data_IF_700690994999
#
_entry.id   IF_700690994999
#
_cell.length_a   1.000
_cell.length_b   1.000
_cell.length_c   1.000
_cell.angle_alpha   90.00
_cell.angle_beta   90.00
_cell.angle_gamma   90.00
#
_symmetry.space_group_name_H-M   'P 1'
#
loop_
_entity.id
_entity.type
_entity.pdbx_description
1 polymer ?
#
# COMPACT_ATOMS: atom_id res chain seq x y z
N UNK A 1 35.61 -32.43 21.34
CA UNK A 1 34.63 -32.95 22.42
C UNK A 1 34.00 -32.22 22.77
N UNK A 2 32.87 -31.39 22.55
CA UNK A 2 32.13 -30.54 23.00
C UNK A 2 30.88 -30.60 22.63
N UNK A 3 30.40 -31.39 22.35
CA UNK A 3 28.47 -31.33 22.23
C UNK A 3 27.45 -32.02 23.88
N UNK A 4 28.01 -32.40 24.36
CA UNK A 4 27.76 -32.80 25.64
C UNK A 4 27.89 -32.35 26.77
N UNK A 5 27.32 -31.15 27.04
CA UNK A 5 27.62 -30.56 28.53
C UNK A 5 25.93 -31.02 29.01
N UNK A 6 25.87 -31.42 30.03
CA UNK A 6 24.88 -31.62 30.46
C UNK A 6 23.62 -30.41 31.02
N UNK A 7 22.48 -30.63 30.79
CA UNK A 7 21.56 -29.74 31.12
C UNK A 7 21.80 -28.61 32.14
N UNK A 8 21.57 -29.41 33.08
CA UNK A 8 22.17 -28.94 34.43
C UNK A 8 23.29 -27.89 34.83
N UNK A 9 24.40 -28.44 34.07
CA UNK A 9 25.48 -27.41 34.16
C UNK A 9 25.69 -26.25 32.73
N UNK A 10 24.56 -26.18 32.18
CA UNK A 10 24.19 -25.27 30.83
C UNK A 10 23.32 -24.43 32.03
N UNK A 11 22.11 -24.89 32.39
CA UNK A 11 21.40 -24.00 33.35
C UNK A 11 22.04 -23.08 34.11
N UNK A 12 22.98 -23.79 35.31
CA UNK A 12 23.88 -23.08 35.89
C UNK A 12 25.13 -22.03 35.37
N UNK A 13 25.09 -22.52 34.22
CA UNK A 13 26.45 -21.13 33.94
C UNK A 13 25.21 -19.98 33.53
N UNK A 14 24.01 -20.19 32.76
CA UNK A 14 23.27 -19.20 32.59
C UNK A 14 23.01 -18.22 33.83
N UNK A 15 22.10 -18.95 35.21
CA UNK A 15 21.86 -18.76 36.05
C UNK A 15 22.67 -17.51 36.65
N UNK A 16 24.24 -18.38 36.75
CA UNK A 16 25.58 -17.45 37.06
C UNK A 16 25.61 -16.28 36.82
N UNK A 17 25.56 -16.25 34.90
CA UNK A 17 25.90 -15.13 34.63
C UNK A 17 24.37 -14.07 34.59
N UNK A 18 23.34 -14.43 34.51
CA UNK A 18 21.84 -13.40 34.79
C UNK A 18 21.76 -12.80 36.18
N UNK A 19 22.82 -13.42 37.00
CA UNK A 19 22.49 -13.34 38.50
C UNK A 19 24.09 -12.36 38.71
N UNK A 20 24.92 -12.27 38.14
CA UNK A 20 26.12 -11.44 38.08
C UNK A 20 25.88 -10.54 37.30
N UNK A 21 25.33 -10.04 36.12
CA UNK A 21 24.80 -8.89 35.63
C UNK A 21 23.60 -8.22 36.31
N UNK A 22 22.67 -8.69 37.26
CA UNK A 22 21.40 -7.97 38.34
C UNK A 22 22.72 -7.99 39.26
N UNK A 23 23.56 -8.65 39.50
CA UNK A 23 24.53 -7.77 41.22
C UNK A 23 24.86 -6.77 40.67
N UNK A 24 25.83 -6.85 39.51
CA UNK A 24 26.30 -5.71 38.87
C UNK A 24 25.42 -4.22 38.59
N UNK A 25 24.17 -4.57 38.42
CA UNK A 25 23.33 -3.40 38.47
C UNK A 25 22.70 -2.61 39.27
N UNK A 26 22.72 -3.49 40.58
CA UNK A 26 21.95 -3.07 41.56
C UNK A 26 23.00 -3.27 43.00
N UNK A 27 23.97 -3.38 42.89
CA UNK A 27 24.93 -3.58 43.81
C UNK A 27 25.11 -2.06 44.80
N UNK A 28 25.02 -0.97 44.06
CA UNK A 28 25.29 0.54 44.65
C UNK A 28 23.77 0.33 45.08
N UNK A 29 23.00 0.19 45.05
CA UNK A 29 21.52 0.20 45.45
C UNK A 29 21.04 -0.70 46.96
N UNK A 30 21.90 -1.57 47.10
CA UNK A 30 22.20 -2.66 48.00
C UNK A 30 22.41 -2.11 49.38
N UNK A 31 21.70 -2.26 50.63
CA UNK A 31 22.66 -2.35 51.83
C UNK A 31 24.10 -3.30 51.38
N UNK A 32 24.61 -3.13 52.18
CA UNK A 32 26.29 -3.66 52.35
C UNK A 32 26.22 -5.00 52.59
N UNK A 33 25.57 -5.13 53.78
CA UNK A 33 24.89 -6.90 53.71
C UNK A 33 24.29 -8.15 52.79
N UNK A 34 23.16 -6.91 52.19
CA UNK A 34 22.27 -7.45 50.86
C UNK A 34 23.61 -8.04 49.94
N UNK A 35 24.89 -7.13 49.67
CA UNK A 35 25.84 -7.15 48.28
C UNK A 35 26.82 -7.96 49.20
N UNK A 36 26.87 -8.12 50.18
CA UNK A 36 27.87 -8.94 50.48
C UNK A 36 27.27 -10.38 51.15
N UNK A 37 25.97 -10.90 51.00
CA UNK A 37 25.38 -12.17 50.65
C UNK A 37 25.05 -12.44 49.43
N UNK A 38 24.89 -11.30 48.35
CA UNK A 38 24.93 -11.54 46.92
C UNK A 38 26.20 -12.37 46.22
N UNK A 39 27.40 -11.78 46.91
CA UNK A 39 28.70 -11.78 46.69
C UNK A 39 28.92 -13.23 47.09
N UNK A 40 28.38 -13.66 48.06
CA UNK A 40 29.10 -14.61 48.26
C UNK A 40 28.08 -16.07 48.01
N UNK A 41 26.87 -16.22 47.72
CA UNK A 41 25.71 -17.05 46.75
C UNK A 41 26.52 -17.27 45.22
N UNK A 42 26.99 -15.98 45.10
CA UNK A 42 27.66 -16.09 43.32
C UNK A 42 28.86 -16.77 43.40
N UNK A 43 29.58 -16.57 44.58
CA UNK A 43 31.03 -17.20 44.88
C UNK A 43 30.99 -18.54 45.45
N UNK A 44 30.00 -18.78 45.72
CA UNK A 44 29.33 -20.25 46.21
C UNK A 44 28.88 -21.36 44.58
N UNK A 45 28.06 -20.72 43.54
CA UNK A 45 27.76 -21.30 42.78
C UNK A 45 28.97 -21.20 41.55
N UNK A 46 29.66 -19.93 41.62
CA UNK A 46 31.16 -20.66 40.76
C UNK A 46 32.24 -21.77 41.21
N UNK A 47 32.34 -21.78 42.29
CA UNK A 47 32.86 -23.14 42.98
C UNK A 47 32.05 -24.13 43.12
N UNK A 48 30.67 -23.86 42.96
CA UNK A 48 30.05 -25.67 42.63
C UNK A 48 30.07 -25.70 41.16
N UNK A 49 30.09 -24.90 40.34
CA UNK A 49 30.57 -25.23 38.52
C UNK A 49 31.37 -25.92 38.61
N UNK A 50 32.54 -25.68 39.25
CA UNK A 50 34.24 -26.31 39.08
C UNK A 50 34.32 -27.41 39.42
N UNK A 51 33.44 -27.91 40.75
CA UNK A 51 33.43 -29.09 41.48
C UNK A 51 32.13 -29.84 40.58
N UNK A 52 31.66 -29.48 39.96
CA UNK A 52 30.28 -30.33 38.68
C UNK A 52 29.79 -31.67 39.11
N UNK A 53 29.62 -31.41 40.45
CA UNK A 53 28.44 -32.60 41.27
C UNK A 53 27.13 -32.30 41.31
N UNK A 54 26.09 -32.83 41.26
CA UNK A 54 24.73 -32.46 40.91
C UNK A 54 24.18 -31.56 42.07
N UNK A 55 23.91 -32.68 43.43
CA UNK A 55 23.93 -32.02 44.59
C UNK A 55 24.41 -30.74 44.73
N UNK A 56 25.13 -30.26 45.17
CA UNK A 56 26.13 -28.85 45.16
C UNK A 56 25.88 -27.98 44.89
N UNK A 57 25.74 -28.53 43.61
CA UNK A 57 25.48 -27.09 42.31
C UNK A 57 23.91 -27.27 42.44
N UNK A 58 22.81 -28.09 42.57
CA UNK A 58 21.37 -27.41 42.53
C UNK A 58 20.96 -26.85 43.96
N UNK A 59 22.19 -26.88 45.01
CA UNK A 59 21.40 -26.22 46.25
C UNK A 59 22.04 -24.77 46.10
N UNK A 60 23.41 -24.93 45.76
CA UNK A 60 23.92 -22.96 45.22
C UNK A 60 22.85 -22.17 44.45
N UNK A 61 22.16 -23.12 43.07
CA UNK A 61 21.10 -22.52 42.41
C UNK A 61 20.05 -22.15 43.18
N UNK A 62 19.49 -22.86 43.89
CA UNK A 62 18.62 -22.94 44.45
C UNK A 62 18.38 -21.13 45.29
N UNK A 63 19.62 -21.27 46.18
CA UNK A 63 20.16 -20.20 47.21
C UNK A 63 20.44 -19.16 46.30
N UNK A 64 21.03 -18.97 44.96
CA UNK A 64 21.24 -18.18 44.13
C UNK A 64 19.84 -17.53 43.80
N UNK A 65 18.76 -18.45 43.03
CA UNK A 65 17.48 -17.78 42.82
C UNK A 65 16.60 -17.94 44.04
N UNK A 66 16.77 -17.84 45.09
CA UNK A 66 15.77 -16.94 46.12
C UNK A 66 16.15 -15.91 46.47
N UNK A 67 17.82 -15.52 46.68
CA UNK A 67 17.95 -14.84 47.28
C UNK A 67 18.00 -13.38 45.92
N UNK A 68 18.15 -13.58 44.65
CA UNK A 68 18.08 -12.43 43.70
C UNK A 68 16.45 -12.41 43.38
N UNK A 69 15.63 -13.47 43.73
CA UNK A 69 14.28 -13.32 43.08
C UNK A 69 13.85 -11.93 44.69
N UNK A 70 14.49 -12.26 45.83
CA UNK A 70 13.76 -11.41 46.95
C UNK A 70 14.48 -10.20 46.93
N UNK A 71 15.80 -10.45 46.26
CA UNK A 71 16.74 -8.69 46.11
C UNK A 71 16.23 -7.75 44.77
N UNK A 72 15.44 -8.39 43.92
CA UNK A 72 15.39 -8.00 42.92
C UNK A 72 13.64 -8.67 41.96
N UNK A 73 12.30 -8.07 43.20
CA UNK A 73 11.24 -8.43 42.27
C UNK A 73 11.33 -8.59 40.93
N UNK A 74 10.96 -9.17 40.58
CA UNK A 74 10.70 -9.05 38.87
C UNK A 74 9.67 -7.89 38.88
N UNK A 75 10.46 -7.30 37.46
CA UNK A 75 8.90 -6.22 37.26
C UNK A 75 8.22 -6.30 36.44
N UNK A 76 6.73 -6.81 36.75
CA UNK A 76 5.38 -7.03 36.53
C UNK A 76 5.19 -6.86 35.09
N UNK A 77 6.29 -6.34 34.44
CA UNK A 77 5.42 -5.47 33.17
C UNK A 77 6.50 -5.28 32.08
N UNK A 78 7.51 -6.09 31.72
CA UNK A 78 9.06 -5.88 31.25
C UNK A 78 8.46 -6.29 29.57
N UNK A 79 7.81 -7.68 29.40
CA UNK A 79 7.49 -8.49 28.03
C UNK A 79 6.97 -7.31 27.76
N UNK A 80 5.36 -6.66 28.00
CA UNK A 80 4.45 -5.83 27.50
C UNK A 80 5.49 -4.49 27.24
N UNK A 81 6.51 -3.83 28.11
CA UNK A 81 7.56 -2.45 27.57
C UNK A 81 8.30 -2.89 26.31
N UNK A 82 8.97 -3.94 26.29
CA UNK A 82 10.10 -4.60 25.57
C UNK A 82 9.46 -4.88 23.87
N UNK A 83 7.83 -5.55 23.80
CA UNK A 83 6.97 -5.92 22.70
C UNK A 83 6.59 -4.06 22.06
N UNK A 84 6.42 -3.17 23.48
CA UNK A 84 6.02 -1.67 22.83
C UNK A 84 7.40 -1.17 22.28
N UNK A 85 8.44 -0.85 23.05
CA UNK A 85 9.71 -0.63 22.38
C UNK A 85 9.85 -1.33 20.90
N UNK A 86 9.75 -2.42 20.87
CA UNK A 86 10.19 -3.12 19.46
C UNK A 86 9.28 -2.56 17.89
N UNK A 87 7.66 -2.84 18.99
CA UNK A 87 6.52 -2.10 18.06
C UNK A 87 7.38 -0.95 17.38
N UNK A 88 7.08 0.12 18.08
CA UNK A 88 7.60 1.80 17.90
C UNK A 88 8.71 1.74 17.01
N UNK A 89 9.75 1.11 17.33
CA UNK A 89 10.81 0.91 16.91
C UNK A 89 10.62 0.67 15.20
N UNK A 90 10.01 -0.34 14.74
CA UNK A 90 9.43 -1.19 13.43
C UNK A 90 8.23 -0.04 12.93
N UNK A 91 7.24 0.29 13.34
CA UNK A 91 6.36 1.91 13.29
C UNK A 91 7.38 2.82 12.43
N UNK A 92 8.29 3.43 13.60
CA UNK A 92 9.20 4.61 12.93
C UNK A 92 10.27 4.01 11.85
N UNK A 93 10.51 2.84 11.93
CA UNK A 93 11.44 2.57 10.40
C UNK A 93 10.13 2.33 9.12
N UNK A 94 9.47 1.67 9.70
CA UNK A 94 8.46 1.37 8.66
C UNK A 94 8.29 3.07 7.57
N UNK A 95 7.52 3.94 8.81
CA UNK A 95 7.39 5.46 8.30
C UNK A 95 7.86 6.13 7.57
N UNK A 96 9.34 6.20 8.27
CA UNK A 96 10.77 6.49 7.47
C UNK A 96 11.01 5.79 5.97
N UNK A 97 10.74 4.53 6.12
CA UNK A 97 11.54 3.80 5.41
C UNK A 97 10.30 4.38 3.90
N UNK A 98 8.34 4.20 4.60
CA UNK A 98 7.69 4.66 3.29
C UNK A 98 8.02 6.26 2.86
N UNK A 99 8.19 7.31 3.71
CA UNK A 99 8.49 8.45 3.47
C UNK A 99 9.38 8.51 2.75
N UNK A 100 10.88 8.20 2.70
CA UNK A 100 11.83 8.48 1.66
C UNK A 100 11.91 7.61 0.65
N UNK A 101 11.87 6.18 1.08
CA UNK A 101 12.26 4.82 -0.26
C UNK A 101 11.07 4.67 -0.85
N UNK A 102 10.11 4.37 -0.38
CA UNK A 102 8.86 3.58 -0.79
C UNK A 102 7.81 3.74 -0.81
N UNK A 103 6.87 4.48 -1.51
CA UNK A 103 5.34 4.37 -0.88
C UNK A 103 4.28 3.62 -1.31
N UNK A 104 3.46 2.79 -0.85
CA UNK A 104 2.27 2.22 -1.48
C UNK A 104 1.44 3.27 -1.97
N UNK A 105 0.53 3.03 -3.40
CA UNK A 105 -0.59 3.48 -3.41
C UNK A 105 -1.59 1.94 -4.12
N UNK A 106 -2.54 2.51 -3.98
CA UNK A 106 -4.02 1.46 -4.91
C UNK A 106 -4.33 2.37 -6.07
N UNK A 107 -4.28 1.61 -7.33
CA UNK A 107 -4.91 2.07 -8.54
C UNK A 107 -6.35 2.23 -8.72
N UNK A 108 -6.98 3.19 -8.69
CA UNK A 108 -8.86 3.74 -8.35
C UNK A 108 -9.33 2.97 -9.93
N UNK A 109 -8.43 3.86 -10.58
CA UNK A 109 -9.05 3.86 -12.44
C UNK A 109 -8.43 3.19 -13.25
N UNK A 110 -9.08 2.23 -14.51
CA UNK A 110 -8.52 2.51 -15.73
C UNK A 110 -8.28 2.81 -16.62
N UNK A 111 -7.49 3.85 -16.54
CA UNK A 111 -6.83 5.06 -17.05
C UNK A 111 -5.32 4.32 -17.54
N UNK A 112 -4.64 3.73 -16.80
CA UNK A 112 -3.39 2.86 -17.52
C UNK A 112 -3.85 1.90 -17.61
N UNK A 113 -4.46 1.65 -17.93
CA UNK A 113 -4.74 0.03 -18.93
C UNK A 113 -4.41 -0.08 -19.86
N UNK A 114 -3.62 -1.18 -20.30
CA UNK A 114 -3.02 -2.55 -19.91
C UNK A 114 -2.09 -2.27 -19.25
N UNK A 115 -1.38 -1.36 -18.82
CA UNK A 115 -0.26 -1.63 -17.99
C UNK A 115 -0.55 -1.67 -16.56
N UNK A 116 -1.67 -0.99 -15.85
CA UNK A 116 -1.82 -0.94 -14.31
C UNK A 116 -3.76 -0.89 -14.57
N UNK A 117 -4.17 -1.70 -14.14
CA UNK A 117 -5.42 -2.09 -13.82
C UNK A 117 -6.08 -1.37 -12.40
N UNK A 118 -7.35 -0.46 -12.70
CA UNK A 118 -8.39 0.12 -11.63
C UNK A 118 -9.11 -1.02 -11.09
N UNK A 119 -9.58 -0.41 -10.62
CA UNK A 119 -10.87 -0.92 -9.26
C UNK A 119 -11.91 -1.53 -10.96
N UNK A 120 -12.65 -2.55 -10.52
CA UNK A 120 -13.85 -2.93 -11.47
C UNK A 120 -14.64 -3.68 -10.64
N UNK A 121 -16.19 -3.80 -11.01
CA UNK A 121 -17.13 -4.44 -10.46
C UNK A 121 -17.79 -5.37 -11.76
N UNK A 122 -17.65 -6.60 -11.00
CA UNK A 122 -18.00 -7.76 -11.86
C UNK A 122 -19.78 -8.24 -10.85
N UNK A 123 -20.66 -7.34 -11.89
CA UNK A 123 -21.98 -7.36 -11.66
C UNK A 123 -22.25 -9.35 -11.87
N UNK A 124 -23.00 -10.41 -11.04
CA UNK A 124 -23.07 -11.52 -11.27
C UNK A 124 -24.38 -11.85 -10.16
N UNK A 125 -24.88 -12.77 -10.64
CA UNK A 125 -26.34 -13.38 -9.90
C UNK A 125 -26.24 -14.21 -8.95
N UNK A 126 -24.83 -14.85 -8.99
CA UNK A 126 -24.43 -15.75 -7.82
C UNK A 126 -23.97 -15.07 -6.41
N UNK A 127 -24.49 -16.05 -5.57
CA UNK A 127 -24.34 -15.82 -4.25
C UNK A 127 -22.86 -15.56 -3.93
N UNK A 128 -22.68 -14.58 -3.04
CA UNK A 128 -20.78 -15.25 -2.40
C UNK A 128 -20.60 -16.28 -2.14
N UNK A 129 -19.18 -16.78 -2.05
CA UNK A 129 -18.54 -18.08 -2.13
C UNK A 129 -18.52 -18.12 -0.58
N UNK A 130 -18.04 -19.40 0.03
CA UNK A 130 -17.83 -19.60 1.46
C UNK A 130 -17.00 -18.21 2.00
N UNK A 131 -17.43 -17.89 3.38
CA UNK A 131 -16.47 -16.99 4.34
C UNK A 131 -14.73 -17.05 4.27
N UNK A 132 -14.59 -18.58 3.88
CA UNK A 132 -13.01 -19.06 3.76
C UNK A 132 -12.72 -18.74 2.17
N UNK A 133 -13.38 -19.08 1.85
CA UNK A 133 -13.09 -19.09 0.42
C UNK A 133 -12.90 -17.27 -0.25
N UNK A 134 -14.01 -16.76 0.32
CA UNK A 134 -13.88 -14.72 0.24
C UNK A 134 -12.40 -14.07 0.73
N UNK A 135 -12.24 -15.13 1.88
CA UNK A 135 -10.52 -14.45 2.40
C UNK A 135 -9.31 -15.19 1.76
N UNK A 136 -10.07 -15.79 1.01
CA UNK A 136 -8.79 -16.54 0.28
C UNK A 136 -8.36 -15.83 -1.09
N UNK A 137 -9.55 -15.28 -1.38
CA UNK A 137 -9.94 -14.90 -2.93
C UNK A 137 -9.86 -13.21 -2.98
N UNK A 138 -10.08 -12.70 -1.78
CA UNK A 138 -9.56 -11.21 -1.20
C UNK A 138 -7.41 -11.28 -0.52
N UNK A 139 -7.56 -12.39 -0.06
CA UNK A 139 -5.83 -12.24 -0.25
C UNK A 139 -4.90 -12.41 -1.40
N UNK A 140 -5.49 -13.23 -2.62
CA UNK A 140 -4.87 -13.81 -3.65
C UNK A 140 -5.32 -12.74 -4.85
N UNK A 141 -6.50 -12.57 -4.70
CA UNK A 141 -7.05 -11.81 -6.13
C UNK A 141 -7.72 -10.45 -5.99
N UNK A 142 -7.43 -10.42 -4.32
CA UNK A 142 -8.52 -8.59 -4.00
C UNK A 142 -9.75 -8.56 -4.88
N UNK A 143 -10.37 -9.52 -4.19
CA UNK A 143 -11.61 -10.00 -4.36
C UNK A 143 -12.70 -9.48 -3.31
N UNK A 144 -13.39 -8.70 -3.23
CA UNK A 144 -14.55 -8.05 -2.51
C UNK A 144 -16.04 -8.80 -2.83
N UNK A 145 -16.50 -9.15 -1.72
CA UNK A 145 -18.24 -9.68 -2.71
C UNK A 145 -18.98 -8.90 -1.70
N UNK A 146 -20.44 -8.76 -2.81
CA UNK A 146 -21.34 -7.32 -2.66
C UNK A 146 -22.28 -8.09 -2.41
N UNK A 147 -23.75 -8.61 -2.23
CA UNK A 147 -25.13 -9.42 -2.10
C UNK A 147 -25.97 -7.95 -1.05
N UNK A 148 -26.26 -7.12 -1.88
CA UNK A 148 -27.59 -6.22 -0.97
C UNK A 148 -28.89 -6.38 -1.95
N UNK A 149 -29.18 -6.63 -1.76
CA UNK A 149 -30.91 -6.72 -2.13
C UNK A 149 -32.32 -5.30 -1.23
N UNK A 150 -32.91 -4.64 -2.14
CA UNK A 150 -33.94 -4.07 -1.23
C UNK A 150 -34.98 -4.54 -0.46
N UNK A 151 -35.14 -4.91 0.72
CA UNK A 151 -36.09 -5.40 1.49
C UNK A 151 -37.43 -4.63 1.74
N UNK A 152 -37.51 -3.78 1.36
CA UNK A 152 -39.17 -3.00 0.93
C UNK A 152 -39.03 -2.24 -0.20
N UNK A 153 -39.97 -1.32 -1.05
CA UNK A 153 -39.62 -0.39 -1.57
C UNK A 153 -39.24 0.62 -0.93
N UNK A 154 -38.14 0.97 -1.99
CA UNK A 154 -37.03 2.18 -1.52
C UNK A 154 -36.34 2.72 -2.47
N UNK A 155 -36.50 4.49 -2.25
CA UNK A 155 -35.72 4.89 -3.61
C UNK A 155 -33.87 4.88 -2.79
N UNK A 156 -33.38 5.25 -3.79
CA UNK A 156 -31.61 5.07 -4.02
C UNK A 156 -31.76 6.72 -3.49
N UNK A 157 -31.47 7.65 -2.32
CA UNK A 157 -31.51 8.98 -2.44
C UNK A 157 -30.07 9.52 -2.43
N UNK A 158 -28.58 9.26 -1.63
CA UNK A 158 -27.65 9.46 -2.45
C UNK A 158 -26.43 8.63 -2.35
N UNK A 159 -25.36 8.39 -2.80
CA UNK A 159 -24.42 7.98 -2.49
C UNK A 159 -22.98 8.54 -2.21
N UNK A 160 -22.51 7.97 -0.77
CA UNK A 160 -21.38 8.84 -0.08
C UNK A 160 -19.94 7.93 -0.04
N UNK A 161 -19.14 8.17 -0.58
CA UNK A 161 -17.83 7.66 0.16
C UNK A 161 -17.17 8.03 1.12
N UNK A 162 -16.81 7.20 1.95
CA UNK A 162 -15.45 7.65 2.75
C UNK A 162 -13.89 6.35 2.63
N UNK A 163 -13.40 7.13 3.04
CA UNK A 163 -11.96 6.25 2.72
C UNK A 163 -11.42 6.16 3.99
N UNK A 164 -10.95 5.05 4.42
CA UNK A 164 -10.42 4.46 5.58
C UNK A 164 -8.64 4.68 5.59
N UNK A 165 -7.80 4.94 6.24
CA UNK A 165 -6.59 4.75 6.09
C UNK A 165 -5.69 4.98 4.33
N UNK A 166 -6.53 5.42 3.63
CA UNK A 166 -6.33 5.91 1.95
C UNK A 166 -6.46 4.46 1.83
N UNK A 167 -6.54 3.18 1.81
CA UNK A 167 -6.54 2.04 1.21
C UNK A 167 -8.33 1.30 1.61
N UNK A 168 -9.13 1.51 2.36
CA UNK A 168 -10.11 0.88 2.24
C UNK A 168 -11.40 1.93 2.28
N UNK A 169 -11.81 1.70 1.19
CA UNK A 169 -12.72 2.68 0.36
C UNK A 169 -14.22 2.35 0.69
N UNK A 170 -15.35 2.83 1.91
CA UNK A 170 -16.56 2.35 1.53
C UNK A 170 -17.53 3.21 1.18
N UNK A 171 -18.64 3.04 0.51
CA UNK A 171 -19.77 3.81 0.09
C UNK A 171 -21.13 3.52 0.48
N UNK A 172 -21.84 4.84 1.53
CA UNK A 172 -22.85 4.67 2.05
C UNK A 172 -23.70 4.53 0.80
N UNK A 173 -24.79 4.03 0.53
CA UNK A 173 -25.58 4.32 -0.45
C UNK A 173 -26.81 4.38 0.70
N UNK A 174 -27.43 5.83 0.25
CA UNK A 174 -28.64 6.03 1.41
C UNK A 174 -30.11 5.69 0.38
N UNK A 175 -30.53 4.99 0.94
CA UNK A 175 -32.36 4.80 0.39
C UNK A 175 -33.18 5.73 1.56
N UNK A 176 -34.46 5.81 0.84
CA UNK A 176 -35.78 5.91 1.61
C UNK A 176 -36.28 5.99 2.79
N UNK A 177 -35.61 3.94 3.55
CA UNK A 177 -35.69 3.93 4.58
C UNK A 177 -34.80 3.07 5.36
N UNK A 178 -33.45 3.61 4.70
CA UNK A 178 -32.32 3.34 5.50
C UNK A 178 -30.74 3.62 4.74
N UNK A 179 -29.77 2.48 4.63
CA UNK A 179 -28.64 2.86 4.42
C UNK A 179 -28.01 1.30 4.69
N UNK A 180 -26.90 1.36 3.50
CA UNK A 180 -26.38 0.10 2.92
C UNK A 180 -24.62 0.84 2.87
N UNK A 181 -23.96 0.28 4.11
CA UNK A 181 -22.41 0.81 3.72
C UNK A 181 -21.71 -1.12 2.90
N UNK A 182 -21.18 -0.42 1.53
CA UNK A 182 -20.76 -1.39 0.25
C UNK A 182 -19.36 -1.19 0.62
N UNK A 183 -18.48 -1.87 0.52
CA UNK A 183 -16.72 -2.37 0.90
C UNK A 183 -16.11 -1.70 -0.75
N UNK A 184 -16.68 -0.44 -1.25
CA UNK A 184 -16.54 -0.15 -3.10
C UNK A 184 -16.38 1.46 -3.25
N UNK A 185 -15.65 1.53 -4.04
CA UNK A 185 -16.00 2.93 -4.15
C UNK A 185 -17.37 3.33 -4.64
N UNK A 186 -17.33 4.67 -5.33
CA UNK A 186 -18.53 5.36 -5.33
C UNK A 186 -18.78 5.21 -6.95
N UNK A 187 -17.64 5.26 -7.51
CA UNK A 187 -17.63 5.26 -9.26
C UNK A 187 -17.92 3.56 -9.40
N UNK A 188 -17.18 2.63 -8.68
CA UNK A 188 -17.67 1.18 -9.17
C UNK A 188 -19.02 0.59 -9.20
N UNK A 189 -19.65 1.23 -7.94
CA UNK A 189 -21.22 1.43 -7.91
C UNK A 189 -22.00 1.78 -9.30
N UNK A 190 -21.60 2.59 -9.60
CA UNK A 190 -22.80 3.77 -10.49
C UNK A 190 -21.81 2.79 -12.16
N UNK A 191 -20.70 2.58 -12.04
CA UNK A 191 -20.17 2.62 -13.63
C UNK A 191 -20.13 0.85 -13.76
N UNK A 192 -20.28 -0.30 -12.53
CA UNK A 192 -20.21 -1.40 -12.72
C UNK A 192 -21.96 -2.03 -12.67
N UNK A 193 -22.13 -1.47 -11.28
CA UNK A 193 -23.44 -2.20 -10.88
C UNK A 193 -25.05 -1.29 -10.63
N UNK A 194 -24.25 0.28 -11.73
CA UNK A 194 -25.69 0.80 -12.66
C UNK A 194 -26.48 1.19 -10.85
N UNK A 195 -25.60 1.56 -9.42
CA UNK A 195 -26.68 2.10 -8.61
C UNK A 195 -26.53 3.23 -8.69
N UNK A 196 -27.74 3.84 -8.84
CA UNK A 196 -27.59 5.22 -9.27
C UNK A 196 -28.75 6.28 -8.09
N UNK A 197 -28.69 7.27 -7.79
CA UNK A 197 -30.06 8.51 -7.14
C UNK A 197 -31.29 8.20 -7.99
N UNK A 198 -32.37 8.38 -7.54
CA UNK A 198 -33.69 7.98 -8.09
C UNK A 198 -34.29 6.84 -8.31
N UNK A 199 -33.50 5.72 -8.47
CA UNK A 199 -33.61 4.58 -8.56
C UNK A 199 -34.82 4.09 -7.73
N UNK A 200 -36.30 3.79 -8.34
CA UNK A 200 -37.20 3.11 -7.18
C UNK A 200 -36.87 1.72 -7.61
N UNK A 201 -36.79 0.78 -6.31
CA UNK A 201 -36.45 -0.49 -6.20
C UNK A 201 -37.42 -1.05 -5.87
N UNK A 202 -38.15 -2.44 -6.21
CA UNK A 202 -39.01 -3.34 -5.61
C UNK A 202 -38.59 -4.14 -4.51
N UNK A 203 -39.32 -4.29 -3.10
CA UNK A 203 -38.51 -5.71 -2.61
C UNK A 203 -38.44 -6.71 -2.92
N UNK A 204 -36.94 -7.37 -2.51
CA UNK A 204 -36.21 -7.87 -3.38
C UNK A 204 -35.40 -7.67 -4.35
N UNK A 205 -36.01 -6.62 -4.90
CA UNK A 205 -34.75 -6.34 -6.03
C UNK A 205 -33.39 -6.01 -5.87
N UNK A 206 -32.55 -6.49 -6.42
CA UNK A 206 -30.61 -6.71 -6.00
C UNK A 206 -30.21 -4.95 -6.22
N UNK A 207 -30.10 -4.59 -5.25
CA UNK A 207 -28.97 -3.65 -5.40
C UNK A 207 -27.89 -3.49 -5.85
N UNK A 208 -27.22 -4.29 -5.11
CA UNK A 208 -25.78 -4.48 -6.04
C UNK A 208 -25.69 -5.92 -5.66
N UNK A 209 -25.19 -7.15 -6.52
CA UNK A 209 -24.27 -8.54 -6.30
C UNK A 209 -23.72 -8.80 -7.57
N UNK A 210 -22.62 -9.67 -6.85
CA UNK A 210 -21.51 -9.94 -7.11
C UNK A 210 -20.29 -9.61 -6.42
N UNK A 211 -18.64 -8.84 -7.15
CA UNK A 211 -17.57 -8.84 -6.46
C UNK A 211 -16.95 -7.70 -7.53
N UNK A 212 -15.80 -6.85 -6.73
CA UNK A 212 -14.71 -5.93 -6.88
C UNK A 212 -13.68 -6.46 -6.64
N UNK A 213 -12.81 -6.20 -7.80
CA UNK A 213 -11.47 -6.35 -7.91
C UNK A 213 -10.32 -5.06 -7.43
N UNK A 214 -9.90 -5.19 -6.77
CA UNK A 214 -9.43 -4.13 -6.04
C UNK A 214 -8.36 -3.00 -6.67
N UNK A 215 -8.08 -3.11 -7.59
CA UNK A 215 -7.20 -2.87 -8.58
C UNK A 215 -5.82 -3.49 -8.18
N UNK A 216 -4.77 -3.05 -9.02
CA UNK A 216 -3.51 -3.11 -9.24
C UNK A 216 -2.75 -2.11 -8.01
N UNK A 217 -1.85 -2.47 -6.71
CA UNK A 217 -1.61 -1.59 -5.53
C UNK A 217 0.12 -2.05 -6.03
N UNK A 218 0.69 -0.52 -6.08
CA UNK A 218 1.88 -0.84 -6.40
C UNK A 218 2.59 0.08 -5.79
N UNK A 219 3.88 -0.16 -5.72
CA UNK A 219 5.04 0.41 -4.93
C UNK A 219 5.66 1.84 -6.19
N UNK A 220 6.09 3.08 -5.39
CA UNK A 220 6.70 4.09 -6.36
C UNK A 220 7.62 4.45 -5.68
N UNK A 221 8.80 4.61 -5.77
CA UNK A 221 10.45 4.64 -5.80
C UNK A 221 10.25 5.98 -5.73
N UNK A 222 10.37 7.11 -4.64
CA UNK A 222 10.60 8.62 -3.96
C UNK A 222 12.05 8.54 -4.34
N UNK A 223 12.80 8.01 -4.57
CA UNK A 223 14.52 8.11 -4.12
C UNK A 223 15.17 8.56 -5.96
N UNK A 224 14.61 7.36 -6.29
CA UNK A 224 15.63 7.66 -8.36
C UNK A 224 14.98 9.02 -8.55
N UNK A 225 14.58 9.61 -8.71
CA UNK A 225 14.27 11.04 -9.31
C UNK A 225 15.00 12.34 -8.49
N UNK A 226 14.95 11.94 -7.19
CA UNK A 226 15.99 12.88 -6.33
C UNK A 226 17.77 12.97 -6.95
N UNK A 227 18.01 11.58 -7.89
CA UNK A 227 19.58 11.56 -8.16
C UNK A 227 19.43 11.43 -9.92
N UNK A 228 18.57 11.42 -10.46
CA UNK A 228 18.57 10.64 -11.46
C UNK A 228 17.23 11.85 -12.34
N UNK A 229 16.66 12.01 -13.76
CA UNK A 229 15.82 12.94 -14.11
C UNK A 229 14.97 11.55 -14.34
N UNK A 230 13.78 12.08 -14.62
CA UNK A 230 12.73 10.72 -14.75
C UNK A 230 12.78 10.79 -16.49
N UNK A 231 12.47 9.54 -16.71
CA UNK A 231 12.97 8.97 -18.38
C UNK A 231 11.72 9.08 -19.05
N UNK A 232 11.48 9.12 -20.38
CA UNK A 232 10.27 8.59 -21.26
C UNK A 232 9.98 7.50 -21.01
N UNK A 233 8.49 7.24 -21.22
CA UNK A 233 7.82 5.56 -20.89
C UNK A 233 7.93 5.53 -19.15
N UNK A 234 8.34 6.12 -18.47
CA UNK A 234 8.44 5.95 -17.02
C UNK A 234 6.90 6.20 -16.82
N UNK A 235 6.24 5.04 -15.86
CA UNK A 235 4.72 5.10 -14.84
C UNK A 235 5.35 6.03 -13.71
N UNK A 236 4.86 7.76 -13.96
CA UNK A 236 5.21 8.48 -12.65
C UNK A 236 4.46 8.73 -12.31
N UNK A 237 4.31 9.18 -10.66
CA UNK A 237 2.87 9.72 -10.14
C UNK A 237 3.40 11.29 -9.54
N UNK A 238 2.25 11.84 -9.61
CA UNK A 238 2.66 13.35 -9.32
C UNK A 238 1.02 13.50 -8.57
N UNK A 239 1.53 14.78 -8.17
CA UNK A 239 0.46 15.44 -7.23
C UNK A 239 -0.31 16.46 -8.08
N UNK A 240 -1.60 16.92 -7.84
CA UNK A 240 -1.93 17.45 -8.90
C UNK A 240 -2.49 18.94 -8.15
N UNK A 241 -1.62 19.60 -6.70
CA UNK A 241 -1.56 20.46 -6.97
C UNK A 241 -1.02 21.85 -7.88
N UNK A 242 -1.83 23.11 -7.87
CA UNK A 242 -1.06 23.78 -9.06
C UNK A 242 -1.51 23.52 -10.13
N UNK A 243 -2.43 22.40 -10.70
CA UNK A 243 -2.84 22.47 -12.03
C UNK A 243 -3.69 22.49 -12.69
N UNK A 244 -4.28 23.64 -12.64
CA UNK A 244 -5.89 24.44 -12.74
C UNK A 244 -6.34 23.41 -13.58
N UNK A 245 -6.22 22.94 -14.87
CA UNK A 245 -7.10 22.04 -15.60
C UNK A 245 -7.83 20.99 -14.76
N UNK A 246 -6.82 20.36 -13.79
CA UNK A 246 -7.66 19.28 -13.02
C UNK A 246 -8.18 20.22 -11.79
N UNK A 247 -7.76 21.08 -11.26
CA UNK A 247 -8.22 21.81 -9.75
C UNK A 247 -9.58 22.21 -10.46
N UNK A 248 -10.22 22.90 -11.53
CA UNK A 248 -11.03 23.42 -11.50
C UNK A 248 -12.38 22.37 -11.97
N UNK A 249 -12.02 21.50 -11.96
CA UNK A 249 -12.88 19.75 -12.06
C UNK A 249 -12.80 18.83 -10.61
N UNK A 250 -12.26 19.22 -10.05
CA UNK A 250 -12.11 18.66 -8.53
C UNK A 250 -13.08 19.47 -7.87
N UNK A 251 -13.77 18.25 -6.99
CA UNK A 251 -14.21 19.43 -5.14
C UNK A 251 -13.20 20.11 -4.56
N UNK A 252 -13.37 21.11 -4.68
CA UNK A 252 -12.30 22.14 -3.47
C UNK A 252 -12.00 21.69 -2.30
N UNK A 253 -12.91 20.43 -1.83
CA UNK A 253 -13.03 20.47 -0.06
C UNK A 253 -11.58 19.07 -0.28
N UNK A 254 -11.48 18.45 -1.76
CA UNK A 254 -10.98 17.01 -1.63
C UNK A 254 -9.05 17.46 -1.51
N UNK A 255 -8.89 18.48 -1.89
CA UNK A 255 -7.55 18.96 -2.00
C UNK A 255 -6.28 18.30 -2.95
N UNK A 256 -5.43 18.07 -3.06
CA UNK A 256 -4.53 17.66 -4.08
C UNK A 256 -4.70 16.20 -4.23
N UNK A 257 -5.00 15.77 -5.17
CA UNK A 257 -4.85 14.24 -5.45
C UNK A 257 -3.35 13.71 -6.02
N UNK A 258 -3.40 12.62 -5.90
CA UNK A 258 -2.68 11.98 -7.12
C UNK A 258 -2.58 11.02 -8.26
N UNK A 259 -2.18 11.46 -9.47
CA UNK A 259 -2.27 11.06 -10.25
C UNK A 259 -1.08 9.98 -10.86
N UNK A 260 -1.50 9.07 -11.28
CA UNK A 260 -0.59 7.88 -12.12
C UNK A 260 -0.78 7.72 -14.02
N UNK A 261 0.39 8.21 -14.41
CA UNK A 261 0.59 7.99 -15.78
C UNK A 261 1.74 7.79 -16.46
N UNK A 262 2.09 7.32 -17.76
CA UNK A 262 2.91 7.61 -18.72
C UNK A 262 3.65 8.90 -18.80
N UNK A 263 5.09 9.18 -18.48
CA UNK A 263 5.83 10.17 -18.79
C UNK A 263 6.14 10.17 -20.64
N UNK A 264 4.99 10.92 -21.35
CA UNK A 264 5.33 10.63 -22.51
C UNK A 264 5.36 11.35 -23.44
N UNK A 265 6.31 12.73 -23.15
CA UNK A 265 7.26 13.86 -22.92
C UNK A 265 7.93 14.51 -21.96
N UNK A 266 9.15 14.66 -22.12
CA UNK A 266 9.81 15.34 -21.54
C UNK A 266 10.48 16.84 -22.04
N UNK A 267 10.59 17.98 -21.58
CA UNK A 267 10.33 19.35 -21.50
C UNK A 267 11.91 19.58 -22.86
N UNK A 268 10.97 20.42 -23.89
CA UNK A 268 11.84 20.71 -25.35
C UNK A 268 11.28 19.77 -26.37
N UNK A 269 10.73 18.37 -25.92
CA UNK A 269 10.27 17.43 -26.72
C UNK A 269 9.22 18.02 -27.38
N UNK A 270 9.00 18.07 -28.67
CA UNK A 270 7.47 17.81 -29.70
C UNK A 270 6.72 16.61 -29.78
N UNK A 271 5.33 16.38 -29.44
CA UNK A 271 4.54 15.61 -29.51
C UNK A 271 3.90 15.65 -30.56
N UNK A 272 2.93 14.47 -31.14
CA UNK A 272 1.88 14.58 -31.98
C UNK A 272 1.40 13.22 -31.41
N UNK A 273 -0.13 13.03 -31.70
CA UNK A 273 -0.90 11.57 -31.73
C UNK A 273 -1.56 11.56 -33.24
N UNK A 274 -1.20 10.49 -33.91
CA UNK A 274 -1.72 10.15 -35.24
C UNK A 274 -2.03 8.73 -35.31
N UNK A 275 -3.69 8.50 -34.37
CA UNK A 275 -4.06 6.75 -33.98
C UNK A 275 -3.62 6.09 -34.97
N UNK A 276 -3.48 5.04 -34.31
CA UNK A 276 -3.21 4.61 -32.90
C UNK A 276 -1.59 5.10 -32.10
N UNK A 277 -0.98 6.11 -32.67
CA UNK A 277 0.84 6.30 -32.61
C UNK A 277 1.35 7.63 -32.04
N UNK A 278 1.59 7.62 -31.31
CA UNK A 278 2.40 8.69 -30.72
C UNK A 278 3.55 8.94 -31.40
N UNK A 279 3.76 10.18 -31.44
CA UNK A 279 5.11 10.25 -32.57
C UNK A 279 5.97 11.73 -31.45
N UNK A 280 7.17 11.43 -30.76
CA UNK A 280 7.88 12.31 -30.18
C UNK A 280 9.28 12.87 -31.45
N UNK A 281 9.53 14.05 -31.10
CA UNK A 281 10.13 14.76 -32.39
C UNK A 281 10.29 13.71 -33.70
N UNK A 282 9.04 14.17 -33.87
CA UNK A 282 8.64 13.17 -35.50
C UNK A 282 8.70 11.39 -35.56
N UNK A 283 9.67 11.12 -34.66
CA UNK A 283 9.34 9.65 -34.36
C UNK A 283 8.73 8.80 -33.42
N UNK A 284 8.24 7.70 -34.10
CA UNK A 284 7.69 6.34 -33.11
C UNK A 284 8.26 6.20 -31.81
N UNK A 285 8.44 6.57 -30.66
CA UNK A 285 9.60 5.78 -29.69
C UNK A 285 9.72 4.40 -29.91
N UNK A 286 10.49 4.05 -29.34
CA UNK A 286 11.28 2.53 -29.14
C UNK A 286 11.45 1.79 -28.09
N UNK A 287 10.79 2.79 -26.64
CA UNK A 287 10.43 2.51 -25.82
C UNK A 287 9.29 1.12 -25.40
N UNK A 288 9.33 -0.04 -24.71
CA UNK A 288 8.16 -0.67 -24.69
C UNK A 288 6.84 -0.62 -23.98
N UNK A 289 6.69 0.61 -23.08
CA UNK A 289 5.72 1.12 -22.70
C UNK A 289 4.74 1.87 -23.50
N UNK A 290 5.60 2.56 -24.65
CA UNK A 290 4.50 3.18 -26.16
C UNK A 290 4.07 2.32 -26.40
N UNK A 291 5.42 1.24 -27.03
CA UNK A 291 5.35 0.17 -27.98
C UNK A 291 3.92 -0.59 -28.00
N UNK A 292 3.39 -0.67 -26.20
CA UNK A 292 2.20 -2.07 -26.24
C UNK A 292 1.16 -1.02 -26.04
N UNK A 293 1.04 0.41 -25.99
CA UNK A 293 -0.08 1.02 -26.06
C UNK A 293 -0.13 0.95 -28.19
N UNK A 294 0.36 1.37 -28.56
CA UNK A 294 0.96 1.07 -30.32
C UNK A 294 0.00 0.19 -31.12
N UNK A 295 0.13 -0.85 -29.70
CA UNK A 295 0.43 -2.16 -30.59
C UNK A 295 -1.40 -2.42 -30.84
N UNK A 296 -2.70 -1.91 -30.11
CA UNK A 296 -3.49 -2.05 -30.26
C UNK A 296 -4.09 -3.64 -29.71
N UNK A 297 -3.25 -4.11 -29.09
CA UNK A 297 -3.48 -5.65 -28.70
C UNK A 297 -4.69 -5.88 -27.79
N UNK A 298 -5.49 -6.58 -27.28
CA UNK A 298 -6.33 -6.78 -26.01
C UNK A 298 -7.45 -6.25 -25.85
N UNK A 299 -8.39 -5.27 -27.07
CA UNK A 299 -8.65 -4.74 -27.11
C UNK A 299 -8.83 -2.79 -26.64
N UNK A 300 -7.12 -2.44 -26.79
CA UNK A 300 -7.13 -1.08 -26.90
C UNK A 300 -6.96 -0.81 -27.95
N UNK A 301 -6.76 0.22 -28.08
CA UNK A 301 -7.03 1.24 -29.89
C UNK A 301 -6.00 2.11 -29.87
N UNK A 302 -4.72 2.29 -29.17
CA UNK A 302 -3.70 3.23 -28.94
C UNK A 302 -3.81 4.40 -28.38
N UNK A 303 -3.05 5.46 -29.05
CA UNK A 303 -3.34 6.29 -28.81
C UNK A 303 -4.29 7.18 -29.41
N UNK A 304 -5.19 8.09 -28.70
CA UNK A 304 -6.03 9.05 -29.24
C UNK A 304 -5.96 10.50 -29.11
N UNK A 305 -6.70 11.29 -30.36
CA UNK A 305 -7.14 12.85 -29.96
C UNK A 305 -8.05 13.05 -28.98
N UNK A 306 -8.86 12.24 -28.61
CA UNK A 306 -10.23 12.06 -28.29
C UNK A 306 -10.36 11.11 -27.43
N UNK A 307 -11.56 11.08 -26.28
CA UNK A 307 -12.53 10.06 -25.49
C UNK A 307 -13.38 9.30 -26.57
N UNK A 308 -13.53 7.99 -25.66
CA UNK A 308 -14.66 6.98 -26.58
C UNK A 308 -15.47 7.70 -26.82
N UNK A 309 -16.53 8.52 -26.60
CA UNK A 309 -17.37 9.45 -26.73
C UNK A 309 -17.47 10.15 -28.02
N UNK A 310 -16.27 10.12 -28.59
CA UNK A 310 -15.66 10.98 -29.70
C UNK A 310 -15.40 12.78 -29.28
N UNK A 311 -15.34 13.04 -27.95
CA UNK A 311 -15.10 14.23 -28.05
C UNK A 311 -13.91 14.63 -28.20
N UNK A 312 -13.37 15.43 -29.01
CA UNK A 312 -11.77 16.18 -29.57
C UNK A 312 -10.93 16.73 -27.80
N UNK A 313 -10.16 16.51 -27.77
CA UNK A 313 -9.18 17.08 -26.86
C UNK A 313 -8.61 18.26 -27.08
N UNK A 314 -8.60 19.24 -25.78
CA UNK A 314 -7.69 20.22 -26.14
C UNK A 314 -6.60 20.68 -26.45
N UNK A 315 -5.80 20.01 -26.66
CA UNK A 315 -4.32 19.28 -26.67
C UNK A 315 -4.10 18.10 -27.74
N UNK A 316 -3.39 18.56 -28.85
CA UNK A 316 -3.32 17.13 -29.44
C UNK A 316 -4.50 16.78 -30.15
N UNK A 317 -5.75 17.33 -30.17
CA UNK A 317 -6.89 17.26 -30.63
C UNK A 317 -7.49 17.01 -32.26
N UNK A 318 -6.40 16.75 -33.05
CA UNK A 318 -5.94 16.45 -34.44
C UNK A 318 -4.52 15.34 -34.41
N UNK A 319 -4.74 14.90 -35.69
CA UNK A 319 -3.65 13.79 -36.52
C UNK A 319 -2.69 15.35 -36.78
N UNK A 320 -2.92 16.44 -37.04
CA UNK A 320 -2.00 17.45 -37.79
C UNK A 320 -1.03 18.03 -36.62
N UNK A 321 -2.11 18.11 -35.01
CA UNK A 321 -1.83 19.09 -34.17
C UNK A 321 -0.53 18.61 -33.75
N UNK A 322 0.62 19.12 -33.31
CA UNK A 322 1.55 19.51 -32.04
C UNK A 322 1.65 19.79 -31.20
N UNK A 323 2.12 19.40 -30.20
CA UNK A 323 2.26 19.82 -28.97
C UNK A 323 4.19 20.16 -27.88
N UNK A 324 4.71 21.06 -27.88
CA UNK A 324 6.15 21.57 -27.82
C UNK A 324 6.02 21.42 -26.18
N UNK A 325 6.74 20.34 -25.48
CA UNK A 325 6.58 20.32 -23.69
C UNK A 325 7.67 21.82 -23.42
N UNK A 326 6.91 22.37 -22.47
CA UNK A 326 7.82 23.67 -22.03
C UNK A 326 9.29 23.22 -21.00
N UNK A 327 9.81 24.02 -20.72
CA UNK A 327 10.96 24.04 -19.61
C UNK A 327 9.80 23.32 -18.77
N UNK A 328 10.69 22.65 -17.45
CA UNK A 328 10.30 22.09 -16.17
C UNK A 328 9.23 21.81 -16.15
N UNK A 329 8.56 20.84 -16.86
CA UNK A 329 7.50 20.35 -17.39
C UNK A 329 7.58 19.07 -18.37
N UNK A 330 7.10 17.83 -17.90
CA UNK A 330 6.38 16.80 -18.73
C UNK A 330 4.84 16.60 -19.31
N UNK A 331 4.69 16.16 -20.25
CA UNK A 331 3.37 15.80 -20.74
C UNK A 331 2.86 14.24 -19.90
N UNK A 332 1.90 14.18 -19.30
CA UNK A 332 1.60 12.66 -18.94
C UNK A 332 0.54 11.86 -20.03
N UNK A 333 0.78 11.38 -20.42
CA UNK A 333 -0.32 10.18 -21.01
C UNK A 333 -0.86 8.88 -20.48
N UNK A 334 -2.17 8.32 -20.72
CA UNK A 334 -3.01 7.80 -19.72
C UNK A 334 -2.45 6.37 -21.11
N UNK A 335 -2.55 4.72 -20.87
CA UNK A 335 -2.16 3.60 -21.67
C UNK A 335 -3.45 3.32 -22.18
N UNK A 336 -4.24 3.74 -21.69
CA UNK A 336 -5.86 3.51 -21.71
C UNK A 336 -6.65 5.14 -22.69
N UNK A 337 -5.72 5.58 -23.31
CA UNK A 337 -6.34 6.80 -24.14
C UNK A 337 -7.51 7.35 -24.30
N UNK A 338 -8.41 6.19 -25.10
CA UNK A 338 -9.67 6.57 -24.87
C UNK A 338 -10.26 6.99 -23.65
N UNK A 339 -10.11 6.22 -22.80
CA UNK A 339 -10.63 6.46 -21.27
C UNK A 339 -9.46 7.47 -20.51
N UNK A 340 -8.62 8.37 -20.70
CA UNK A 340 -7.99 8.75 -19.59
C UNK A 340 -7.70 10.24 -19.70
N UNK A 341 -8.14 10.97 -18.44
CA UNK A 341 -7.95 12.11 -18.37
C UNK A 341 -6.61 12.48 -17.97
N UNK A 342 -5.86 13.11 -19.05
CA UNK A 342 -4.16 13.15 -18.70
C UNK A 342 -3.60 14.36 -19.77
N UNK A 343 -2.79 14.62 -20.06
CA UNK A 343 -2.44 15.78 -20.38
C UNK A 343 -2.87 16.48 -21.67
N UNK A 344 -3.52 16.02 -22.51
CA UNK A 344 -4.43 16.19 -23.57
C UNK A 344 -5.61 16.85 -22.73
N UNK A 345 -5.70 17.35 -21.75
CA UNK A 345 -6.99 17.88 -21.25
C UNK A 345 -6.72 18.91 -19.46
N UNK A 346 -5.59 18.92 -19.69
CA UNK A 346 -5.03 19.65 -18.57
C UNK A 346 -3.92 20.28 -18.61
N UNK A 347 -3.04 20.21 -19.82
CA UNK A 347 -1.75 20.19 -19.95
C UNK A 347 -0.36 20.08 -19.26
N UNK A 348 0.22 20.42 -19.05
CA UNK A 348 1.56 19.46 -18.65
C UNK A 348 1.72 19.05 -17.33
N UNK A 349 2.29 18.92 -16.95
CA UNK A 349 2.87 18.50 -15.21
C UNK A 349 4.13 19.44 -15.06
N UNK A 350 3.88 20.15 -13.97
CA UNK A 350 5.27 21.08 -13.54
C UNK A 350 6.12 20.08 -13.27
N UNK A 351 7.69 20.06 -13.38
CA UNK A 351 8.68 18.89 -12.42
C UNK A 351 8.12 19.15 -11.00
N UNK A 352 7.94 20.18 -10.57
CA UNK A 352 8.18 20.02 -9.28
C UNK A 352 7.24 19.16 -8.47
N UNK A 353 5.90 18.77 -9.36
CA UNK A 353 4.80 17.86 -8.78
C UNK A 353 5.20 16.49 -8.98
N UNK A 354 6.14 16.09 -9.64
CA UNK A 354 6.59 15.01 -9.56
C UNK A 354 6.61 13.73 -8.61
N UNK A 355 6.34 12.73 -8.13
CA UNK A 355 6.81 12.02 -6.70
C UNK A 355 7.80 10.97 -6.77
N UNK A 356 7.62 10.49 -7.84
CA UNK A 356 8.00 8.96 -7.76
C UNK A 356 8.20 8.30 -9.15
N UNK A 357 8.21 7.25 -9.28
CA UNK A 357 8.50 6.12 -10.66
C UNK A 357 7.53 4.91 -10.03
N UNK A 358 6.59 4.46 -10.35
CA UNK A 358 6.17 3.75 -10.31
C UNK A 358 6.70 2.21 -10.94
N UNK A 359 7.19 0.93 -10.35
CA UNK A 359 8.00 0.33 -10.69
C UNK A 359 7.27 -1.20 -9.91
N UNK A 360 6.85 -1.37 -9.19
CA UNK A 360 5.81 -2.86 -8.98
C UNK A 360 4.80 -2.83 -8.27
N UNK A 361 3.94 -4.03 -9.01
CA UNK A 361 2.69 -4.12 -8.67
C UNK A 361 3.16 -5.09 -7.51
N UNK A 362 2.60 -5.25 -6.01
CA UNK A 362 2.82 -5.81 -5.34
C UNK A 362 1.33 -6.93 -4.68
N UNK A 363 0.56 -6.31 -5.37
CA UNK A 363 -0.89 -6.74 -4.83
C UNK A 363 -1.79 -6.52 -6.21
N UNK A 364 -2.73 -7.18 -6.41
CA UNK A 364 -2.93 -8.65 -6.21
C UNK A 364 -1.94 -9.60 -6.44
N UNK A 365 -2.09 -11.01 -6.00
CA UNK A 365 -1.04 -11.97 -6.46
C UNK A 365 -1.73 -12.62 -7.73
N UNK A 366 -1.55 -11.61 -9.05
CA UNK A 366 -2.31 -12.29 -10.03
C UNK A 366 -1.00 -12.46 -11.52
N UNK A 367 -1.14 -12.21 -12.63
CA UNK A 367 -0.15 -12.58 -13.43
C UNK A 367 0.93 -11.24 -13.47
N UNK A 368 -0.22 -9.90 -13.15
CA UNK A 368 0.71 -8.61 -12.88
C UNK A 368 1.54 -8.36 -11.82
N UNK A 369 1.45 -9.17 -11.27
CA UNK A 369 2.35 -9.26 -10.14
C UNK A 369 4.30 -9.44 -10.02
N UNK A 370 4.38 -8.18 -10.33
CA UNK A 370 5.85 -7.66 -10.30
C UNK A 370 6.14 -6.68 -10.74
N UNK A 371 7.54 -6.18 -11.70
CA UNK A 371 8.00 -5.21 -12.49
C UNK A 371 7.02 -4.73 -13.12
N UNK A 372 6.85 -3.31 -13.38
CA UNK A 372 5.96 -2.42 -14.28
C UNK A 372 7.18 -2.22 -15.32
N UNK A 373 6.47 -2.65 -16.49
CA UNK A 373 7.08 -2.48 -17.76
C UNK A 373 6.71 -1.63 -18.79
#
# INVERSE_FOLDING_TARGET
MFFFTPRYLKAARELRAAAQKLFHYHCDLWSREQSDEARHALQALETALKIKKAEPLALAQEKVETLFSSLVPARRHHVLAENVESIVIAIVLAVGFQAYLLKPFRIPTGSMQPTLYGMTGHPEATLPPSPLARAFDFVRLGRSYISVQAKQEEEILSLEEKTFLNFFTFTKVTTSLGSYSLFTPRDVLIRDFKVRPGRILSPGEIIAQGYVQAGDQIFVDRMSYAFCNPKAADVFVFITSGIAGIEMRLDPALGSQYYVKRLAGLAGQTLRIDPPRLFIDGSIPHQAGFLKVISAIHGYRGYSNGTASGDSSPYLGSPEETFTVPSESFFALGDNSYNSSDSRYWGVVPEHNVIGRAFFVYWPFSSRWGLIH
#
